data_IF_049372787124
#
_entry.id   IF_049372787124
#
_cell.length_a   1.000
_cell.length_b   1.000
_cell.length_c   1.000
_cell.angle_alpha   90.00
_cell.angle_beta   90.00
_cell.angle_gamma   90.00
#
_symmetry.space_group_name_H-M   'P 1'
#
loop_
_entity.id
_entity.type
_entity.pdbx_description
1 polymer ?
#
# COMPACT_ATOMS: atom_id res chain seq x y z
N UNK A 1 -4.81 -16.36 30.51
CA UNK A 1 -4.36 -15.36 30.16
C UNK A 1 -3.97 -15.03 28.47
N UNK A 2 -4.51 -14.54 27.81
CA UNK A 2 -4.67 -14.54 26.33
C UNK A 2 -3.22 -13.39 25.96
N UNK A 3 -2.10 -13.47 25.64
CA UNK A 3 -0.90 -13.06 25.42
C UNK A 3 -1.28 -12.22 24.30
N UNK A 4 -2.24 -11.45 24.01
CA UNK A 4 -2.65 -10.38 22.81
C UNK A 4 -0.89 -10.27 22.52
N UNK A 5 -0.16 -10.54 21.65
CA UNK A 5 1.18 -10.18 21.22
C UNK A 5 0.29 -9.12 19.93
N UNK A 6 1.18 -8.03 19.67
CA UNK A 6 1.26 -6.73 19.05
C UNK A 6 1.21 -7.23 17.77
N UNK A 7 0.44 -7.40 16.52
CA UNK A 7 0.80 -8.10 15.18
C UNK A 7 1.42 -6.53 14.52
N UNK A 8 2.08 -7.13 13.66
CA UNK A 8 2.85 -6.79 12.70
C UNK A 8 2.37 -6.27 11.70
N UNK A 9 2.27 -4.80 11.20
CA UNK A 9 1.48 -4.01 10.52
C UNK A 9 2.92 -4.41 8.79
N UNK A 10 2.05 -4.94 7.64
CA UNK A 10 2.62 -5.12 6.28
C UNK A 10 1.85 -4.52 5.04
N UNK A 11 2.88 -4.05 4.31
CA UNK A 11 2.57 -3.59 3.17
C UNK A 11 2.86 -4.28 2.09
N UNK A 12 1.74 -4.95 1.16
CA UNK A 12 2.21 -5.65 0.07
C UNK A 12 1.73 -5.13 -0.71
N UNK A 13 2.57 -4.78 -2.22
CA UNK A 13 1.99 -4.59 -3.45
C UNK A 13 2.38 -5.85 -4.37
N UNK A 14 1.40 -6.32 -4.89
CA UNK A 14 1.08 -7.15 -5.72
C UNK A 14 0.96 -6.62 -7.51
N UNK A 15 2.24 -6.82 -8.30
CA UNK A 15 1.80 -5.96 -9.14
C UNK A 15 1.51 -7.20 -10.70
N UNK A 16 -0.01 -6.80 -11.33
CA UNK A 16 0.20 -7.39 -12.07
C UNK A 16 0.99 -7.83 -13.56
N UNK A 17 1.20 -9.34 -14.18
CA UNK A 17 1.98 -9.46 -14.68
C UNK A 17 0.53 -8.81 -16.51
N UNK A 18 1.43 -8.49 -17.30
CA UNK A 18 0.82 -8.21 -19.08
C UNK A 18 0.02 -8.98 -19.01
N UNK A 19 -1.60 -8.74 -19.28
CA UNK A 19 -2.54 -9.62 -20.21
C UNK A 19 -3.31 -10.54 -19.09
N UNK A 20 -2.73 -10.48 -17.40
CA UNK A 20 -3.68 -11.47 -16.99
C UNK A 20 -5.04 -11.02 -16.27
N UNK A 21 -5.65 -9.98 -16.68
CA UNK A 21 -6.56 -9.43 -16.46
C UNK A 21 -8.10 -10.45 -16.40
N UNK A 22 -8.61 -11.33 -17.63
CA UNK A 22 -9.03 -12.06 -18.04
C UNK A 22 -8.74 -13.60 -16.64
N UNK A 23 -7.74 -14.11 -16.42
CA UNK A 23 -7.72 -14.63 -15.20
C UNK A 23 -8.09 -13.83 -13.71
N UNK A 24 -7.59 -12.64 -13.21
CA UNK A 24 -8.24 -12.19 -12.39
C UNK A 24 -9.70 -12.16 -12.10
N UNK A 25 -10.50 -12.07 -13.47
CA UNK A 25 -11.87 -11.90 -13.11
C UNK A 25 -12.19 -13.62 -13.33
N UNK A 26 -11.68 -14.01 -13.56
CA UNK A 26 -12.20 -15.69 -13.17
C UNK A 26 -11.92 -15.99 -12.23
N UNK A 27 -11.02 -15.91 -11.42
CA UNK A 27 -10.86 -16.07 -9.64
C UNK A 27 -11.18 -14.84 -8.94
N UNK A 28 -11.59 -13.63 -9.36
CA UNK A 28 -12.71 -12.51 -8.44
C UNK A 28 -13.14 -13.05 -6.90
N UNK A 29 -13.66 -14.11 -7.20
CA UNK A 29 -14.24 -14.61 -5.93
C UNK A 29 -13.13 -15.27 -5.06
N UNK A 30 -12.69 -16.12 -5.20
CA UNK A 30 -11.70 -16.92 -5.14
C UNK A 30 -10.83 -16.01 -3.49
N UNK A 31 -10.21 -14.82 -4.53
CA UNK A 31 -9.41 -13.53 -4.10
C UNK A 31 -10.17 -12.49 -2.83
N UNK A 32 -11.55 -12.44 -3.11
CA UNK A 32 -12.40 -11.87 -1.96
C UNK A 32 -12.58 -12.92 -0.82
N UNK A 33 -12.63 -13.86 -1.64
CA UNK A 33 -12.89 -14.59 -0.12
C UNK A 33 -11.76 -15.46 0.59
N UNK A 34 -10.93 -14.92 0.26
CA UNK A 34 -9.53 -15.22 0.67
C UNK A 34 -9.00 -14.19 1.79
N UNK A 35 -9.62 -12.71 0.73
CA UNK A 35 -8.92 -11.59 2.10
C UNK A 35 -9.95 -11.08 3.32
N UNK A 36 -11.14 -11.46 2.82
CA UNK A 36 -12.41 -11.76 3.82
C UNK A 36 -12.06 -12.29 5.14
N UNK A 37 -10.81 -13.92 5.17
CA UNK A 37 -9.81 -14.31 6.59
C UNK A 37 -8.91 -12.83 6.86
N UNK A 38 -8.93 -11.96 6.44
CA UNK A 38 -8.28 -10.92 7.29
C UNK A 38 -8.97 -9.71 7.57
N UNK A 39 -10.39 -9.30 7.13
CA UNK A 39 -10.82 -8.11 6.85
C UNK A 39 -10.37 -7.58 8.56
N UNK A 40 -10.71 -8.71 9.57
CA UNK A 40 -10.31 -7.63 11.06
C UNK A 40 -8.83 -7.10 11.13
N UNK A 41 -8.27 -7.56 10.24
CA UNK A 41 -6.21 -6.89 10.54
C UNK A 41 -6.14 -6.06 9.25
N UNK A 42 -6.88 -5.69 8.24
CA UNK A 42 -7.35 -4.64 7.20
C UNK A 42 -7.06 -3.48 7.44
N UNK A 43 -6.08 -2.89 7.37
CA UNK A 43 -5.92 -1.33 7.78
C UNK A 43 -6.12 -0.88 6.26
N UNK A 44 -5.81 -1.05 4.86
CA UNK A 44 -5.98 -0.50 3.46
C UNK A 44 -5.88 -1.57 2.78
N UNK A 45 -6.63 -1.46 1.21
CA UNK A 45 -6.73 -2.40 0.02
C UNK A 45 -7.21 -1.83 -0.77
N UNK A 46 -7.21 -2.29 -2.22
CA UNK A 46 -7.38 -1.49 -3.51
C UNK A 46 -7.13 -1.99 -4.55
N UNK A 47 -7.82 -1.81 -5.89
CA UNK A 47 -6.92 -2.00 -6.93
C UNK A 47 -5.98 -0.78 -6.93
N UNK A 48 -5.00 -1.04 -7.95
CA UNK A 48 -4.16 0.38 -8.62
C UNK A 48 -3.53 0.38 -10.40
N UNK A 49 -3.60 1.20 -10.53
CA UNK A 49 -3.83 1.70 -11.98
C UNK A 49 -2.21 2.25 -12.41
N UNK A 50 -2.28 2.62 -13.71
CA UNK A 50 -1.14 3.76 -14.41
C UNK A 50 -1.46 4.94 -13.62
N UNK A 51 -0.75 5.97 -13.93
CA UNK A 51 -0.83 7.58 -13.49
C UNK A 51 -2.20 7.76 -14.05
N UNK A 52 -2.43 7.67 -15.76
CA UNK A 52 -3.44 7.73 -16.19
C UNK A 52 -4.74 7.22 -15.94
N UNK A 53 -4.76 6.40 -14.95
CA UNK A 53 -5.83 5.43 -14.76
C UNK A 53 -6.49 4.59 -15.56
N UNK A 54 -5.76 4.26 -16.60
CA UNK A 54 -6.30 3.08 -17.43
C UNK A 54 -6.36 2.04 -17.32
N UNK A 55 -5.14 1.41 -16.83
CA UNK A 55 -4.84 0.44 -16.83
C UNK A 55 -4.87 -0.28 -15.17
N UNK A 56 -5.57 -1.05 -15.02
CA UNK A 56 -5.28 -1.81 -13.52
C UNK A 56 -3.78 -2.73 -13.76
N UNK A 57 -2.74 -2.27 -12.85
CA UNK A 57 -1.49 -2.73 -12.65
C UNK A 57 -0.78 -3.67 -11.29
N UNK A 58 -2.38 -3.88 -10.57
CA UNK A 58 -2.00 -4.62 -9.28
C UNK A 58 -3.10 -4.35 -8.24
N UNK A 59 -2.67 -4.53 -6.99
CA UNK A 59 -3.37 -4.70 -6.10
C UNK A 59 -2.47 -4.14 -4.72
N UNK A 60 -2.99 -3.57 -3.84
CA UNK A 60 -2.12 -2.88 -2.78
C UNK A 60 -3.30 -3.58 -1.32
N UNK A 61 -2.88 -4.05 -0.52
CA UNK A 61 -3.09 -4.65 0.87
C UNK A 61 -2.19 -3.55 1.90
N UNK A 62 -2.91 -3.41 3.08
CA UNK A 62 -1.70 -3.02 4.68
C UNK A 62 -2.82 -4.08 5.26
N UNK A 63 -2.21 -4.54 6.02
CA UNK A 63 -2.37 -5.52 6.79
C UNK A 63 -1.55 -5.52 8.25
N UNK A 64 -2.62 -5.67 9.28
CA UNK A 64 -2.38 -6.22 10.94
C UNK A 64 -2.45 -7.97 10.81
N UNK A 65 -0.43 -8.47 10.92
CA UNK A 65 -0.54 -10.14 10.86
C UNK A 65 0.09 -10.55 11.89
N UNK A 66 -0.13 -11.57 12.07
CA UNK A 66 0.64 -12.12 13.21
C UNK A 66 2.48 -11.73 13.48
N UNK A 67 2.92 -12.62 12.16
CA UNK A 67 4.68 -12.22 12.49
C UNK A 67 4.61 -12.64 11.03
N UNK A 68 6.05 -12.46 10.59
CA UNK A 68 6.89 -12.81 9.22
C UNK A 68 6.46 -13.69 8.41
N UNK A 69 6.01 -14.88 8.87
CA UNK A 69 5.54 -16.11 8.11
C UNK A 69 3.70 -15.36 7.93
N UNK A 70 3.36 -14.93 8.72
CA UNK A 70 1.85 -14.54 8.08
C UNK A 70 1.89 -13.73 7.26
N UNK A 71 2.79 -12.50 7.41
CA UNK A 71 3.34 -11.71 6.17
C UNK A 71 3.24 -12.39 5.19
N UNK A 72 3.97 -13.32 5.07
CA UNK A 72 4.69 -14.28 3.91
C UNK A 72 3.40 -15.37 3.28
N UNK A 73 2.64 -15.19 3.89
CA UNK A 73 1.34 -16.60 3.81
C UNK A 73 0.61 -15.65 3.08
N UNK A 74 0.14 -14.52 3.78
CA UNK A 74 -0.57 -13.40 3.23
C UNK A 74 -0.17 -13.03 1.63
N UNK A 75 0.64 -13.07 1.82
CA UNK A 75 1.02 -12.37 0.08
C UNK A 75 1.40 -13.81 -0.70
N UNK A 76 1.91 -14.54 -0.32
CA UNK A 76 2.24 -15.70 -1.21
C UNK A 76 0.91 -16.82 -1.56
N UNK A 77 0.01 -17.45 -0.66
CA UNK A 77 -1.03 -17.89 -0.45
C UNK A 77 -2.18 -17.56 -1.05
N UNK A 78 -2.00 -16.40 -1.45
CA UNK A 78 -2.97 -15.67 -2.21
C UNK A 78 -3.53 -16.36 -3.42
N UNK A 79 -4.63 -16.84 -3.99
CA UNK A 79 -5.42 -17.53 -5.30
C UNK A 79 -4.49 -16.79 -6.41
N UNK A 80 -4.71 -15.08 -6.94
CA UNK A 80 -4.06 -14.41 -7.63
C UNK A 80 -2.30 -14.89 -7.92
N UNK A 81 -2.03 -14.91 -6.60
CA UNK A 81 -0.46 -15.14 -6.59
C UNK A 81 -0.15 -16.68 -6.90
N UNK A 82 -0.80 -17.54 -6.59
CA UNK A 82 -0.81 -18.99 -6.58
C UNK A 82 -1.02 -19.20 -8.56
N UNK A 83 -2.31 -18.44 -8.88
CA UNK A 83 -2.39 -18.54 -10.08
C UNK A 83 -1.55 -18.12 -11.27
N UNK A 84 -0.31 -17.44 -10.90
CA UNK A 84 0.38 -16.61 -11.54
C UNK A 84 -0.28 -15.18 -12.24
N UNK A 85 -1.05 -14.71 -11.44
CA UNK A 85 -1.39 -13.62 -12.05
C UNK A 85 -0.61 -12.28 -12.25
N UNK A 86 0.35 -12.20 -10.78
CA UNK A 86 1.17 -11.25 -10.57
C UNK A 86 2.57 -11.71 -11.48
N UNK A 87 3.31 -10.72 -11.59
CA UNK A 87 4.87 -10.59 -11.88
C UNK A 87 5.25 -10.35 -10.66
N UNK A 88 5.51 -9.72 -10.09
CA UNK A 88 6.15 -9.64 -8.30
C UNK A 88 5.10 -9.15 -7.35
N UNK A 89 5.67 -9.57 -6.00
CA UNK A 89 5.18 -8.58 -4.95
C UNK A 89 6.31 -8.38 -4.28
N UNK A 90 5.88 -6.62 -3.87
CA UNK A 90 6.73 -6.23 -2.86
C UNK A 90 5.37 -6.42 -1.33
N UNK A 91 6.70 -7.11 -0.33
CA UNK A 91 6.26 -7.24 0.97
C UNK A 91 7.65 -6.37 1.68
N UNK A 92 6.95 -5.73 2.80
CA UNK A 92 7.67 -5.30 3.49
C UNK A 92 7.07 -4.82 5.07
N UNK A 93 7.70 -5.08 6.00
CA UNK A 93 6.62 -4.00 7.25
C UNK A 93 6.88 -2.99 7.20
N UNK A 94 5.46 -3.00 8.05
CA UNK A 94 5.38 -0.83 7.83
C UNK A 94 4.85 -0.63 8.83
N UNK A 95 4.88 0.43 8.88
CA UNK A 95 3.79 1.47 10.53
C UNK A 95 3.23 2.20 9.78
N UNK A 96 1.94 2.19 10.85
CA UNK A 96 0.48 3.09 10.58
C UNK A 96 1.27 4.45 11.57
N UNK A 97 1.48 5.27 10.49
CA UNK A 97 1.97 6.46 11.27
C UNK A 97 0.59 7.50 11.78
N UNK A 98 -0.74 7.20 11.05
CA UNK A 98 -1.86 7.17 11.63
C UNK A 98 -3.03 7.18 12.59
N UNK A 99 -1.94 5.86 12.57
CA UNK A 99 -3.17 5.11 13.64
C UNK A 99 -4.60 4.80 13.36
N UNK A 100 -4.65 5.01 11.99
CA UNK A 100 -6.16 4.79 11.37
C UNK A 100 -6.35 3.92 10.03
N UNK A 101 -7.11 3.21 9.67
CA UNK A 101 -7.87 2.70 8.87
C UNK A 101 -8.23 3.30 7.43
N UNK A 102 -8.44 2.72 6.24
CA UNK A 102 -8.88 3.78 5.36
C UNK A 102 -9.89 3.89 5.28
N UNK A 103 -11.16 2.98 5.96
CA UNK A 103 -12.56 3.22 6.41
C UNK A 103 -13.15 4.35 7.48
N UNK A 104 -11.56 4.84 8.32
CA UNK A 104 -11.92 6.30 8.93
C UNK A 104 -10.95 7.13 8.16
N UNK A 105 -10.91 7.22 7.06
CA UNK A 105 -10.50 8.27 6.27
C UNK A 105 -11.21 9.73 6.40
N UNK A 106 -10.83 10.97 6.77
CA UNK A 106 -12.30 12.03 6.94
C UNK A 106 -12.68 12.28 5.95
N UNK A 107 -12.16 12.18 4.55
CA UNK A 107 -12.45 12.25 2.86
C UNK A 107 -13.39 11.21 2.38
N UNK A 108 -13.98 10.25 3.43
CA UNK A 108 -14.44 8.75 2.91
C UNK A 108 -14.20 8.01 1.96
N UNK A 109 -15.30 7.61 1.26
CA UNK A 109 -14.61 6.26 0.19
C UNK A 109 -13.67 6.70 -1.16
N UNK A 110 -12.62 6.61 -1.52
CA UNK A 110 -12.10 7.27 -2.44
C UNK A 110 -12.34 6.77 -4.09
N UNK A 111 -13.43 6.71 -4.87
CA UNK A 111 -13.58 6.37 -5.67
C UNK A 111 -12.80 6.53 -7.28
N UNK A 112 -13.26 5.89 -8.45
CA UNK A 112 -12.37 6.65 -9.76
C UNK A 112 -12.04 7.73 -9.53
N UNK A 113 -13.02 8.82 -9.71
CA UNK A 113 -12.91 9.91 -10.10
C UNK A 113 -12.17 11.30 -8.81
N UNK A 114 -12.36 10.63 -7.83
CA UNK A 114 -11.54 10.93 -6.25
C UNK A 114 -10.34 11.32 -6.06
N UNK A 115 -9.21 11.16 -7.21
CA UNK A 115 -7.95 11.47 -7.36
C UNK A 115 -7.49 10.72 -6.04
N UNK A 116 -7.29 9.20 -5.79
CA UNK A 116 -7.00 8.91 -4.92
C UNK A 116 -5.22 8.29 -5.27
N UNK A 117 -4.57 8.19 -5.10
CA UNK A 117 -2.75 7.94 -5.30
C UNK A 117 -2.52 6.71 -4.50
N UNK A 118 -1.47 5.94 -4.99
CA UNK A 118 -0.13 5.14 -4.10
C UNK A 118 0.92 5.88 -4.64
N UNK A 119 1.74 5.86 -3.50
CA UNK A 119 3.13 6.74 -3.38
C UNK A 119 3.97 5.74 -2.77
N UNK A 120 4.95 5.33 -3.24
CA UNK A 120 5.82 4.87 -2.93
C UNK A 120 7.57 5.66 -3.41
N UNK A 121 8.34 5.85 -2.08
CA UNK A 121 9.40 6.37 -1.74
C UNK A 121 10.35 4.97 -1.72
N UNK A 122 11.46 4.19 -2.52
CA UNK A 122 12.23 3.40 -2.08
C UNK A 122 13.08 3.69 -2.30
N UNK A 123 14.19 3.21 -1.35
CA UNK A 123 15.39 4.07 -1.18
C UNK A 123 16.35 2.96 -1.61
N UNK A 124 18.03 2.81 -2.34
CA UNK A 124 18.13 1.95 -2.21
C UNK A 124 19.18 0.90 -1.59
N UNK A 125 18.90 1.60 0.01
CA UNK A 125 19.42 1.11 1.36
C UNK A 125 18.87 1.78 2.49
N UNK A 126 19.21 1.46 3.91
CA UNK A 126 18.73 2.41 4.31
C UNK A 126 18.63 4.02 4.27
N UNK A 127 17.10 4.31 4.69
CA UNK A 127 16.56 5.62 4.00
C UNK A 127 16.45 6.43 5.31
N UNK A 128 17.63 7.66 5.77
CA UNK A 128 17.37 8.30 6.85
C UNK A 128 15.77 8.65 7.68
N UNK A 129 15.69 8.53 8.78
CA UNK A 129 14.49 9.21 9.34
C UNK A 129 14.48 10.86 9.09
N UNK A 130 13.48 11.12 8.45
CA UNK A 130 12.77 12.64 8.16
C UNK A 130 11.66 13.01 9.22
N UNK A 131 11.87 13.64 10.02
CA UNK A 131 10.60 14.10 10.45
C UNK A 131 9.57 15.05 9.63
N UNK A 132 10.16 14.85 8.47
CA UNK A 132 9.01 15.61 7.12
C UNK A 132 7.78 14.63 7.06
N UNK A 133 6.58 15.11 8.15
CA UNK A 133 5.86 14.90 7.04
C UNK A 133 6.15 16.91 6.78
N UNK A 134 5.98 17.00 5.81
CA UNK A 134 5.87 18.45 5.43
C UNK A 134 4.33 18.94 4.97
N UNK A 135 4.40 20.16 5.23
CA UNK A 135 3.50 21.17 5.56
C UNK A 135 2.23 21.61 4.07
N UNK A 136 3.02 20.61 3.24
CA UNK A 136 2.24 20.67 1.84
C UNK A 136 0.97 19.42 1.59
N UNK A 137 1.16 18.84 2.25
CA UNK A 137 0.24 17.61 1.86
C UNK A 137 -0.60 17.89 3.26
N UNK A 138 -1.93 18.30 3.57
CA UNK A 138 -2.58 17.66 5.27
C UNK A 138 -3.15 16.57 5.59
N UNK A 139 -2.40 15.79 6.82
CA UNK A 139 -3.31 15.16 7.29
C UNK A 139 -4.56 14.77 6.89
N UNK A 140 -5.34 15.76 6.59
CA UNK A 140 -6.82 15.14 5.85
C UNK A 140 -6.82 14.88 4.65
N UNK A 141 -5.77 14.66 3.97
CA UNK A 141 -5.89 14.18 3.05
C UNK A 141 -4.98 12.95 2.60
N UNK A 142 -4.45 12.05 3.57
CA UNK A 142 -3.63 10.99 3.79
C UNK A 142 -4.40 10.11 4.18
N UNK A 143 -4.97 9.19 3.45
CA UNK A 143 -5.45 7.87 4.04
C UNK A 143 -4.85 6.73 5.01
N UNK A 144 -3.53 6.50 4.36
CA UNK A 144 -2.41 5.94 5.05
C UNK A 144 -1.01 6.78 4.67
N UNK A 145 -0.22 6.41 5.95
CA UNK A 145 1.12 6.88 5.89
C UNK A 145 2.07 6.17 6.48
N UNK A 146 2.71 5.97 6.12
CA UNK A 146 4.33 5.12 6.98
C UNK A 146 5.49 4.49 6.39
N UNK A 147 6.79 4.39 7.36
CA UNK A 147 7.84 3.67 6.95
C UNK A 147 7.49 2.47 6.04
N UNK A 148 8.28 2.15 5.11
CA UNK A 148 8.47 1.18 4.72
C UNK A 148 10.05 0.15 5.65
N UNK A 149 9.74 -0.67 5.87
CA UNK A 149 10.70 -1.37 7.21
C UNK A 149 11.89 -2.44 6.43
N UNK A 150 12.58 -3.10 7.20
CA UNK A 150 13.60 -4.39 6.75
C UNK A 150 12.34 -5.39 8.11
N UNK A 151 12.98 -6.65 7.37
CA UNK A 151 12.21 -7.45 8.62
C UNK A 151 12.58 -7.53 10.34
N UNK A 152 13.75 -6.43 10.63
CA UNK A 152 14.13 -6.05 12.09
C UNK A 152 13.26 -5.16 12.42
N UNK A 153 12.05 -4.63 11.86
CA UNK A 153 11.05 -3.32 11.99
C UNK A 153 11.56 -2.61 12.44
N UNK A 154 12.64 -2.11 11.93
CA UNK A 154 13.55 -0.50 12.89
C UNK A 154 13.99 0.22 11.58
N UNK A 155 14.78 -0.71 10.45
CA UNK A 155 15.90 -0.49 9.94
C UNK A 155 14.58 -0.01 8.18
N UNK A 156 14.35 1.57 8.55
CA UNK A 156 13.53 2.25 7.05
C UNK A 156 14.04 2.21 6.27
N UNK A 157 13.43 1.65 4.66
CA UNK A 157 13.99 1.27 3.24
C UNK A 157 13.10 1.89 2.34
N UNK A 158 12.56 2.81 2.87
CA UNK A 158 11.17 3.86 1.91
C UNK A 158 10.23 3.73 2.75
N UNK A 159 9.27 4.47 2.06
CA UNK A 159 7.67 5.15 2.05
C UNK A 159 6.83 4.96 1.57
N UNK A 160 6.03 4.23 2.22
CA UNK A 160 4.54 4.48 0.92
C UNK A 160 3.09 5.38 1.82
N UNK A 161 2.49 6.09 1.07
CA UNK A 161 1.37 6.45 1.08
C UNK A 161 0.20 6.05 0.40
N UNK A 162 -1.01 6.69 0.93
CA UNK A 162 -2.52 6.50 -0.16
C UNK A 162 -2.78 7.70 0.27
N UNK A 163 -3.07 8.61 -0.38
CA UNK A 163 -3.92 9.80 -0.39
C UNK A 163 -4.20 10.67 -1.65
N UNK A 164 -5.35 11.17 -1.28
CA UNK A 164 -6.32 11.98 -1.90
C UNK A 164 -5.21 13.40 -2.32
N UNK A 165 -5.52 13.80 -3.97
CA UNK A 165 -4.70 14.71 -4.64
C UNK A 165 -5.29 15.16 -6.07
N UNK A 166 -5.35 16.35 -6.26
CA UNK A 166 -5.89 16.64 -6.91
C UNK A 166 -4.79 16.31 -8.50
N UNK A 167 -3.55 15.74 -8.09
CA UNK A 167 -2.67 15.06 -9.46
C UNK A 167 -1.75 14.62 -8.76
N UNK A 168 -1.07 13.60 -9.57
CA UNK A 168 -0.06 12.56 -9.24
C UNK A 168 1.30 13.86 -8.87
N UNK A 169 1.51 14.61 -9.45
CA UNK A 169 2.75 15.88 -8.85
C UNK A 169 2.34 16.38 -7.32
N UNK A 170 0.95 16.87 -7.33
CA UNK A 170 0.83 17.14 -5.65
C UNK A 170 0.84 15.67 -4.57
N UNK A 171 0.24 14.57 -5.62
CA UNK A 171 0.59 13.37 -4.41
C UNK A 171 1.92 12.67 -4.14
N UNK A 172 2.37 12.98 -4.78
CA UNK A 172 4.50 12.72 -5.02
C UNK A 172 4.99 13.80 -3.67
N UNK A 173 4.34 14.79 -3.37
CA UNK A 173 4.60 16.11 -2.53
C UNK A 173 4.68 15.15 -1.42
N UNK A 174 3.86 14.06 -0.92
CA UNK A 174 3.89 13.51 0.62
C UNK A 174 5.08 13.27 0.76
N UNK A 175 5.84 12.78 -0.09
CA UNK A 175 7.76 12.26 0.41
C UNK A 175 8.32 13.01 0.59
N UNK A 176 7.78 14.84 0.09
CA UNK A 176 9.00 15.71 0.55
C UNK A 176 9.09 16.44 -0.52
N UNK A 177 9.44 18.07 -0.54
CA UNK A 177 9.64 18.80 -1.43
C UNK A 177 11.42 18.37 -2.37
N UNK A 178 11.83 18.83 -3.95
CA UNK A 178 12.53 18.85 -4.41
C UNK A 178 13.52 17.95 -4.15
N UNK A 179 15.06 18.35 -3.93
CA UNK A 179 16.03 17.24 -3.82
C UNK A 179 16.29 16.65 -2.77
N UNK A 180 15.12 16.98 -1.91
CA UNK A 180 15.47 15.93 -0.52
C UNK A 180 14.88 14.69 -0.80
N UNK A 181 14.01 14.55 -1.59
CA UNK A 181 13.26 13.30 -2.34
C UNK A 181 14.40 12.35 -3.04
N UNK A 182 14.77 13.38 -4.07
CA UNK A 182 16.10 12.44 -5.03
C UNK A 182 16.99 11.71 -4.10
N UNK A 183 17.86 12.71 -3.28
CA UNK A 183 18.32 12.00 -2.17
C UNK A 183 18.24 11.17 -0.99
N UNK A 184 16.54 10.88 -0.59
CA UNK A 184 16.07 9.92 0.31
C UNK A 184 15.92 8.96 -1.03
N UNK A 185 15.44 8.54 -2.29
CA UNK A 185 14.97 7.74 -2.07
C UNK A 185 15.55 7.24 -4.33
N UNK A 186 15.71 6.45 -4.18
CA UNK A 186 16.15 5.80 -6.16
C UNK A 186 15.70 5.98 -6.95
N UNK A 187 14.29 5.50 -6.12
CA UNK A 187 12.73 5.42 -7.20
C UNK A 187 11.92 6.12 -6.65
N UNK A 188 11.08 6.90 -6.79
CA UNK A 188 9.69 6.98 -6.99
C UNK A 188 8.65 6.94 -7.70
N UNK A 189 7.86 5.84 -7.02
CA UNK A 189 6.69 5.34 -8.01
C UNK A 189 5.23 6.12 -7.59
N UNK A 190 3.94 6.59 -8.47
CA UNK A 190 3.31 6.93 -8.32
C UNK A 190 2.14 6.70 -9.20
N UNK A 191 1.09 5.91 -8.76
CA UNK A 191 -0.08 5.17 -9.20
C UNK A 191 -1.39 5.61 -8.71
N UNK A 192 -2.57 5.79 -9.78
CA UNK A 192 -3.53 5.81 -9.29
C UNK A 192 -4.40 4.40 -8.43
N UNK A 193 -5.05 4.92 -7.44
CA UNK A 193 -5.81 3.88 -6.80
C UNK A 193 -6.92 4.37 -5.92
N UNK A 194 -7.46 2.81 -5.85
CA UNK A 194 -9.12 3.39 -5.47
C UNK A 194 -9.34 2.32 -4.09
N UNK A 195 -10.52 2.82 -3.13
CA UNK A 195 -10.88 1.66 -2.31
C UNK A 195 -11.25 0.49 -2.77
N UNK A 196 -11.10 -0.44 -2.23
CA UNK A 196 -11.25 -1.99 -2.94
C UNK A 196 -11.98 -3.12 -2.16
N UNK A 197 -12.35 -4.08 -2.40
CA UNK A 197 -13.33 -4.70 -2.06
C UNK A 197 -14.19 -5.07 -1.41
N UNK A 198 -15.28 -5.60 -1.46
CA UNK A 198 -16.43 -5.79 -1.00
C UNK A 198 -16.38 -5.24 0.94
N UNK A 199 -17.60 -4.47 1.12
CA UNK A 199 -17.23 -4.38 2.72
C UNK A 199 -18.43 -5.68 3.45
#
# INVERSE_FOLDING_TARGET
MTVFTAGMEFFVFHRDRPGSLALRDDLLQEHWSYMDRFATGMIARGPVFTADGENLVGSVHIADLPDLAGGRAFALEEPYYQAGVFRDVLLRRWRNVLGRTMWEFPGGTVGEDDGGYLVLGLGSGPVPDSEATDEMVTQDALVTYGPLLCDDGRTRVGTVALVQAASAAEARGVLGSGNDVDSQYAVVEVYRWQFGGRR
#
